data_IF_486596930033
#
_entry.id   IF_486596930033
#
_cell.length_a   1.000
_cell.length_b   1.000
_cell.length_c   1.000
_cell.angle_alpha   90.00
_cell.angle_beta   90.00
_cell.angle_gamma   90.00
#
_symmetry.space_group_name_H-M   'P 1'
#
loop_
_entity.id
_entity.type
_entity.pdbx_description
1 polymer ?
#
# COMPACT_ATOMS: atom_id res chain seq x y z
N UNK A 1 11.05 14.09 -12.28
CA UNK A 1 9.64 13.75 -13.35
C UNK A 1 8.97 15.00 -13.58
N UNK A 2 8.30 14.96 -14.42
CA UNK A 2 7.19 15.70 -14.87
C UNK A 2 6.17 16.25 -13.90
N UNK A 3 6.22 16.84 -13.11
CA UNK A 3 5.07 17.71 -12.29
C UNK A 3 3.65 17.00 -12.69
N UNK A 4 3.50 17.27 -13.86
CA UNK A 4 2.34 16.65 -14.33
C UNK A 4 1.66 15.40 -14.02
N UNK A 5 2.79 14.12 -14.28
CA UNK A 5 2.69 12.94 -14.29
C UNK A 5 2.92 12.73 -12.93
N UNK A 6 3.26 13.19 -11.65
CA UNK A 6 2.91 12.84 -10.18
C UNK A 6 1.78 13.14 -10.16
N UNK A 7 0.87 14.25 -10.56
CA UNK A 7 -0.12 15.00 -10.14
C UNK A 7 -1.06 14.06 -10.59
N UNK A 8 -0.99 12.98 -11.54
CA UNK A 8 -1.84 12.19 -12.29
C UNK A 8 -1.35 10.82 -11.61
N UNK A 9 -0.55 10.63 -11.24
CA UNK A 9 0.04 9.50 -10.39
C UNK A 9 -0.72 9.51 -9.05
N UNK A 10 -0.59 10.55 -7.78
CA UNK A 10 -1.18 10.84 -6.94
C UNK A 10 -3.09 10.95 -7.14
N UNK A 11 -3.41 11.59 -8.27
CA UNK A 11 -4.92 11.33 -8.37
C UNK A 11 -5.48 10.06 -8.53
N UNK A 12 -4.92 9.43 -9.22
CA UNK A 12 -5.13 7.47 -9.63
C UNK A 12 -5.07 6.67 -8.45
N UNK A 13 -4.13 7.12 -7.48
CA UNK A 13 -4.09 6.15 -5.86
C UNK A 13 -5.13 7.06 -5.23
N UNK A 14 -5.45 7.78 -5.09
CA UNK A 14 -6.41 8.57 -4.41
C UNK A 14 -7.72 7.82 -4.76
N UNK A 15 -8.08 7.98 -6.16
CA UNK A 15 -9.28 7.39 -7.06
C UNK A 15 -9.08 5.77 -6.49
N UNK A 16 -8.49 4.77 -6.73
CA UNK A 16 -8.22 3.74 -6.15
C UNK A 16 -8.18 3.25 -4.46
N UNK A 17 -7.93 4.43 -3.72
CA UNK A 17 -8.09 4.52 -2.40
C UNK A 17 -9.73 4.33 -1.85
N UNK A 18 -10.19 5.66 -3.14
CA UNK A 18 -11.88 5.38 -2.97
C UNK A 18 -12.72 4.43 -3.36
N UNK A 19 -12.30 3.70 -4.42
CA UNK A 19 -12.83 2.13 -4.88
C UNK A 19 -12.71 1.22 -4.03
N UNK A 20 -11.56 1.75 -2.94
CA UNK A 20 -11.30 0.23 -1.93
C UNK A 20 -12.56 0.77 -0.65
N UNK A 21 -13.43 1.67 -1.01
CA UNK A 21 -13.85 1.87 0.88
C UNK A 21 -14.38 0.40 1.59
N UNK A 22 -14.29 0.67 2.37
CA UNK A 22 -14.47 -0.78 3.31
C UNK A 22 -13.76 -1.79 3.23
N UNK A 23 -12.39 -2.04 2.49
CA UNK A 23 -11.27 -2.65 2.63
C UNK A 23 -10.79 -3.02 3.82
N UNK A 24 -9.53 -3.63 4.18
CA UNK A 24 -8.83 -3.91 5.06
C UNK A 24 -7.76 -2.97 4.94
N UNK A 25 -7.33 -2.33 5.38
CA UNK A 25 -6.14 -1.60 5.48
C UNK A 25 -4.95 -2.05 4.95
N UNK A 26 -4.26 -3.38 5.51
CA UNK A 26 -3.18 -3.88 4.96
C UNK A 26 -3.46 -4.31 3.50
N UNK A 27 -5.07 -4.39 2.64
CA UNK A 27 -5.05 -4.66 1.33
C UNK A 27 -4.72 -3.43 0.75
N UNK A 28 -4.70 -2.32 0.86
CA UNK A 28 -4.60 -1.03 0.24
C UNK A 28 -2.64 -1.29 0.62
N UNK A 29 -2.62 -1.15 1.35
CA UNK A 29 -0.79 -0.92 1.63
C UNK A 29 -0.41 -2.22 0.40
N UNK A 30 -0.89 -3.65 0.01
CA UNK A 30 -0.86 -4.19 -0.87
C UNK A 30 -0.70 -3.61 -2.05
N UNK A 31 -1.75 -3.20 -2.54
CA UNK A 31 -2.65 -2.62 -3.48
C UNK A 31 -1.28 -1.20 -4.04
N UNK A 32 -0.74 -0.82 -3.17
CA UNK A 32 -0.39 0.81 -3.61
C UNK A 32 1.11 0.38 -3.50
N UNK A 33 1.22 -0.74 -2.89
CA UNK A 33 3.01 -1.42 -3.24
C UNK A 33 2.78 -1.92 -4.59
N UNK A 34 1.70 -2.64 -5.06
CA UNK A 34 2.12 -3.15 -6.08
C UNK A 34 1.96 -2.36 -7.01
N UNK A 35 1.49 -1.09 -7.20
CA UNK A 35 1.46 -0.33 -8.17
C UNK A 35 2.77 0.58 -7.86
N UNK A 36 3.81 0.58 -7.02
CA UNK A 36 5.29 1.14 -7.39
C UNK A 36 5.11 2.16 -6.23
N UNK A 37 4.39 2.71 -5.29
CA UNK A 37 4.54 3.49 -4.69
C UNK A 37 5.42 3.03 -3.03
N UNK A 38 5.88 4.06 -3.03
CA UNK A 38 7.24 3.51 -1.82
C UNK A 38 6.23 4.15 -0.37
N UNK A 39 6.93 3.01 0.59
CA UNK A 39 6.77 2.74 1.80
C UNK A 39 5.97 4.22 2.49
N UNK A 40 6.36 5.53 2.26
CA UNK A 40 6.45 7.08 2.22
C UNK A 40 5.38 7.40 1.79
N UNK A 41 5.20 7.50 0.41
CA UNK A 41 4.50 7.91 0.01
C UNK A 41 2.85 7.27 0.12
N UNK A 42 2.98 5.66 0.14
CA UNK A 42 1.75 4.63 0.98
C UNK A 42 1.44 5.12 2.37
N UNK A 43 2.35 5.78 3.35
CA UNK A 43 1.84 6.08 4.29
C UNK A 43 1.33 7.80 4.71
N UNK A 44 1.62 8.75 3.46
CA UNK A 44 1.18 9.79 3.11
C UNK A 44 -0.67 10.11 2.75
N UNK A 45 -0.20 8.43 1.60
CA UNK A 45 -2.12 8.15 1.47
C UNK A 45 -2.55 8.01 2.67
N UNK A 46 -2.15 7.25 3.47
CA UNK A 46 -3.25 6.59 4.19
C UNK A 46 -3.19 7.43 5.85
N UNK A 47 -2.40 8.35 5.94
CA UNK A 47 -2.23 8.87 7.11
C UNK A 47 -1.76 7.90 7.96
N UNK A 48 -0.81 7.22 8.00
CA UNK A 48 -0.45 6.61 8.97
C UNK A 48 1.45 6.62 9.09
N UNK A 49 2.32 5.97 9.46
CA UNK A 49 3.61 5.58 9.51
C UNK A 49 4.50 4.72 8.58
N UNK A 50 5.69 5.06 7.55
CA UNK A 50 6.02 4.27 7.13
C UNK A 50 6.59 3.00 8.00
N UNK A 51 6.70 2.71 8.72
CA UNK A 51 7.14 1.61 9.81
C UNK A 51 5.50 0.64 10.16
N UNK A 52 4.51 1.00 10.06
CA UNK A 52 3.16 0.56 10.15
C UNK A 52 3.08 -0.34 8.52
N UNK A 53 3.37 0.92 7.63
CA UNK A 53 3.58 -0.31 6.21
C UNK A 53 4.42 -1.49 6.15
N UNK A 54 5.71 -1.02 6.72
CA UNK A 54 6.46 -1.99 6.08
C UNK A 54 6.09 -3.03 7.03
N UNK A 55 5.58 -2.91 8.66
CA UNK A 55 4.92 -4.25 9.01
C UNK A 55 3.79 -4.93 8.53
N UNK A 56 2.44 -4.59 7.68
CA UNK A 56 1.88 -5.06 7.03
C UNK A 56 2.19 -5.70 5.97
N UNK A 57 3.24 -4.95 5.02
CA UNK A 57 4.07 -6.20 4.00
C UNK A 57 4.58 -6.64 4.11
N UNK A 58 5.24 -7.26 5.52
CA UNK A 58 5.97 -8.00 6.26
C UNK A 58 5.03 -9.60 6.92
N UNK A 59 3.99 -8.96 6.93
CA UNK A 59 2.89 -9.74 7.55
C UNK A 59 2.17 -10.57 6.18
N UNK A 60 2.12 -10.16 5.31
CA UNK A 60 1.40 -10.27 4.39
C UNK A 60 2.16 -11.26 3.22
N UNK A 61 3.14 -11.12 3.00
CA UNK A 61 5.09 -11.80 2.89
C UNK A 61 4.43 -13.26 4.10
N UNK A 62 4.62 -13.50 5.02
CA UNK A 62 4.32 -14.56 5.79
C UNK A 62 3.43 -15.63 5.73
N UNK A 63 2.11 -14.65 5.68
CA UNK A 63 0.62 -15.45 5.81
C UNK A 63 0.77 -16.58 4.34
N UNK A 64 1.69 -16.18 3.57
CA UNK A 64 1.68 -17.01 1.99
C UNK A 64 1.86 -18.17 2.14
N UNK A 65 3.35 -18.39 3.54
CA UNK A 65 4.39 -19.19 3.79
C UNK A 65 3.57 -20.60 4.31
N UNK A 66 3.09 -21.92 3.49
CA UNK A 66 2.99 -22.88 4.65
C UNK A 66 3.32 -23.25 5.74
N UNK A 67 2.51 -22.79 6.96
CA UNK A 67 3.54 -23.63 8.07
C UNK A 67 3.74 -24.79 7.90
N UNK A 68 5.22 -25.34 7.88
CA UNK A 68 5.26 -26.34 8.06
C UNK A 68 5.21 -27.34 9.57
N UNK A 69 4.18 -27.81 9.87
CA UNK A 69 3.81 -28.61 10.98
C UNK A 69 5.06 -29.76 11.22
N UNK A 70 6.25 -29.29 12.62
CA UNK A 70 6.69 -30.35 12.47
C UNK A 70 6.47 -31.48 13.68
#
# INVERSE_FOLDING_TARGET
>A
MDATNDRIERLLALMLLQLMKGTPQKEKVIQLNTAGFSNVEIAEFLKTSPSVVATLLYQSKKSGRPKKRK
#
